data_IF_730702921114
#
_entry.id   IF_730702921114
#
_cell.length_a   1.000
_cell.length_b   1.000
_cell.length_c   1.000
_cell.angle_alpha   90.00
_cell.angle_beta   90.00
_cell.angle_gamma   90.00
#
_symmetry.space_group_name_H-M   'P 1'
#
loop_
_entity.id
_entity.type
_entity.pdbx_description
1 polymer ?
#
# COMPACT_ATOMS: atom_id res chain seq x y z
N UNK A 1 13.40 -9.32 6.30
CA UNK A 1 14.24 -10.32 6.92
C UNK A 1 15.59 -10.65 6.22
N UNK A 2 16.53 -11.07 6.16
CA UNK A 2 17.73 -11.28 5.45
C UNK A 2 17.37 -10.86 4.26
N UNK A 3 16.43 -11.57 3.16
CA UNK A 3 16.01 -11.14 2.33
C UNK A 3 15.70 -10.01 1.14
N UNK A 4 15.23 -9.21 2.15
CA UNK A 4 14.64 -7.89 2.36
C UNK A 4 15.62 -6.86 2.18
N UNK A 5 16.88 -7.07 2.99
CA UNK A 5 18.30 -6.42 3.11
C UNK A 5 18.97 -6.30 2.09
N UNK A 6 18.92 -7.69 1.66
CA UNK A 6 19.94 -8.17 0.16
C UNK A 6 19.17 -7.34 -1.16
N UNK A 7 17.85 -7.51 -0.89
CA UNK A 7 16.94 -6.54 -1.82
C UNK A 7 17.04 -5.16 -1.99
N UNK A 8 16.82 -4.58 -1.01
CA UNK A 8 17.37 -3.09 -0.52
C UNK A 8 18.45 -2.53 -1.07
N UNK A 9 19.77 -3.28 -1.03
CA UNK A 9 21.03 -3.28 -1.92
C UNK A 9 21.17 -3.69 -2.83
N UNK A 10 21.12 -4.61 -3.34
CA UNK A 10 20.62 -4.84 -4.90
C UNK A 10 19.96 -3.68 -5.90
N UNK A 11 18.67 -3.46 -5.40
CA UNK A 11 18.36 -2.32 -6.07
C UNK A 11 19.23 -1.07 -5.81
N UNK A 12 19.43 -0.95 -4.38
CA UNK A 12 20.61 0.43 -4.75
C UNK A 12 21.97 -0.11 -5.38
N UNK A 13 22.53 -0.78 -5.90
CA UNK A 13 23.53 -0.63 -6.37
C UNK A 13 22.83 -0.96 -7.99
N UNK A 14 21.84 -1.93 -8.61
CA UNK A 14 21.06 -0.89 -9.99
C UNK A 14 20.91 0.09 -10.01
N UNK A 15 20.08 1.03 -9.04
CA UNK A 15 19.99 2.17 -9.34
C UNK A 15 21.21 2.84 -9.34
N UNK A 16 21.96 3.02 -8.47
CA UNK A 16 23.70 3.92 -8.95
C UNK A 16 24.30 3.29 -10.24
N UNK A 17 24.16 1.92 -10.55
CA UNK A 17 24.41 1.78 -11.86
C UNK A 17 24.14 2.42 -13.28
N UNK A 18 22.35 2.22 -13.09
CA UNK A 18 21.73 3.04 -14.13
C UNK A 18 22.22 4.92 -13.67
N UNK A 19 21.60 4.90 -12.72
CA UNK A 19 22.39 6.50 -12.86
C UNK A 19 23.53 6.89 -13.19
N UNK A 20 24.87 6.34 -13.20
CA UNK A 20 26.06 6.55 -13.77
C UNK A 20 25.84 6.65 -15.36
N UNK A 21 24.77 5.66 -15.73
CA UNK A 21 24.81 6.22 -17.36
C UNK A 21 24.05 7.30 -17.70
N UNK A 22 22.96 7.29 -17.30
CA UNK A 22 21.40 7.86 -17.04
C UNK A 22 20.86 8.94 -16.34
N UNK A 23 21.96 10.17 -15.97
CA UNK A 23 21.11 11.14 -15.01
C UNK A 23 19.52 11.04 -15.20
N UNK A 24 18.61 11.45 -14.37
CA UNK A 24 17.21 12.34 -15.07
C UNK A 24 17.15 13.09 -15.17
N UNK A 25 17.04 13.93 -15.85
CA UNK A 25 16.44 15.77 -16.24
C UNK A 25 15.93 16.40 -15.34
N UNK A 26 16.22 17.45 -14.32
CA UNK A 26 15.21 18.23 -13.68
C UNK A 26 14.15 18.79 -15.02
N UNK A 27 12.65 18.62 -14.44
CA UNK A 27 11.69 19.28 -14.85
C UNK A 27 11.21 20.40 -14.33
N UNK A 28 11.19 21.66 -14.90
CA UNK A 28 10.44 22.65 -14.24
C UNK A 28 8.89 21.91 -13.97
N UNK A 29 8.56 22.70 -12.72
CA UNK A 29 7.54 22.62 -12.17
C UNK A 29 6.06 23.18 -13.38
N UNK A 30 5.30 23.19 -13.91
CA UNK A 30 4.27 23.61 -14.27
C UNK A 30 3.81 25.22 -13.88
N UNK A 31 3.77 26.06 -14.73
CA UNK A 31 2.80 27.20 -13.78
C UNK A 31 1.52 26.91 -14.04
N UNK A 32 0.79 28.24 -12.98
CA UNK A 32 -0.84 28.14 -13.09
C UNK A 32 -1.35 27.94 -13.87
N UNK A 33 -1.04 28.58 -15.28
CA UNK A 33 -1.94 28.53 -16.34
C UNK A 33 -1.94 27.03 -17.07
N UNK A 34 -0.47 26.82 -16.77
CA UNK A 34 -0.27 25.46 -17.43
C UNK A 34 -0.66 24.52 -16.45
N UNK A 35 -1.34 24.19 -15.59
CA UNK A 35 -1.73 23.46 -14.95
C UNK A 35 -3.11 22.50 -15.33
N UNK A 36 -2.88 21.17 -15.63
CA UNK A 36 -4.64 20.71 -16.37
C UNK A 36 -5.70 20.55 -15.24
N UNK A 37 -7.09 20.22 -15.61
CA UNK A 37 -7.91 20.30 -14.97
C UNK A 37 -7.71 18.91 -14.48
N UNK A 38 -8.07 18.59 -12.66
CA UNK A 38 -8.30 17.41 -12.42
C UNK A 38 -9.27 17.19 -11.46
N UNK A 39 -9.60 16.40 -11.27
CA UNK A 39 -10.70 15.73 -10.27
C UNK A 39 -9.96 14.99 -8.99
N UNK A 40 -10.40 15.00 -7.82
CA UNK A 40 -9.63 14.65 -6.35
C UNK A 40 -11.25 14.19 -6.22
N UNK A 41 -11.04 12.45 -6.02
CA UNK A 41 -11.85 11.59 -6.19
C UNK A 41 -11.62 10.74 -4.89
N UNK A 42 -12.75 10.87 -4.47
CA UNK A 42 -13.46 10.18 -3.21
C UNK A 42 -14.39 9.55 -2.40
N UNK A 43 -13.98 8.27 -2.72
CA UNK A 43 -15.04 7.17 -2.11
C UNK A 43 -15.25 7.02 -0.66
N UNK A 44 -16.83 7.06 -0.31
CA UNK A 44 -16.71 7.02 1.32
C UNK A 44 -17.80 6.12 0.87
N UNK A 45 -17.33 5.22 2.56
CA UNK A 45 -18.83 4.41 2.91
C UNK A 45 -18.43 4.65 4.79
N UNK A 46 -19.93 5.88 5.51
CA UNK A 46 -20.11 6.09 6.71
C UNK A 46 -18.74 6.71 7.07
N UNK A 47 -18.13 7.36 6.78
CA UNK A 47 -17.15 8.71 7.02
C UNK A 47 -17.76 10.29 7.50
N UNK A 48 -19.06 10.05 8.27
CA UNK A 48 -19.56 11.44 8.87
C UNK A 48 -18.64 12.06 9.68
N UNK A 49 -17.40 11.62 10.88
CA UNK A 49 -16.53 11.78 11.23
C UNK A 49 -15.60 12.67 11.23
N UNK A 50 -15.25 12.71 9.60
CA UNK A 50 -14.04 13.17 9.08
C UNK A 50 -14.65 13.61 7.56
N UNK A 51 -15.91 13.99 7.52
CA UNK A 51 -16.12 14.59 6.28
C UNK A 51 -15.93 16.22 6.50
N UNK A 52 -16.15 16.85 7.52
CA UNK A 52 -15.84 17.94 7.66
C UNK A 52 -14.30 18.54 7.41
N UNK A 53 -13.51 17.94 8.02
CA UNK A 53 -11.84 17.56 8.13
C UNK A 53 -11.47 17.65 6.78
N UNK A 54 -11.91 16.39 6.00
CA UNK A 54 -11.43 15.86 4.50
C UNK A 54 -11.77 17.32 3.40
N UNK A 55 -12.98 18.14 3.43
CA UNK A 55 -13.15 19.18 2.95
C UNK A 55 -12.78 20.20 3.48
N UNK A 56 -12.25 20.81 4.46
CA UNK A 56 -11.28 21.85 4.87
C UNK A 56 -9.69 21.18 4.00
N UNK A 57 -9.47 20.00 4.74
CA UNK A 57 -8.21 19.74 3.50
C UNK A 57 -7.90 19.64 2.19
N UNK A 58 -9.41 19.53 1.54
CA UNK A 58 -9.10 19.86 0.04
C UNK A 58 -9.48 21.12 -0.35
N UNK A 59 -9.96 21.83 0.48
CA UNK A 59 -9.88 23.21 0.01
C UNK A 59 -8.83 24.25 0.13
N UNK A 60 -7.71 23.93 1.00
CA UNK A 60 -6.42 24.33 1.16
C UNK A 60 -5.64 23.82 0.61
N UNK A 61 -5.70 22.96 -0.51
CA UNK A 61 -4.70 22.49 -0.95
C UNK A 61 -4.33 23.52 -2.62
N UNK A 62 -3.19 23.74 -2.64
CA UNK A 62 -2.53 24.43 -3.60
C UNK A 62 -2.47 23.87 -5.01
N UNK A 63 -3.71 24.12 -5.16
CA UNK A 63 -4.27 24.08 -6.56
C UNK A 63 -5.48 25.26 -7.27
N UNK A 64 -5.35 26.05 -8.41
CA UNK A 64 -6.43 26.71 -9.30
C UNK A 64 -8.00 26.17 -8.82
N UNK A 65 -8.79 26.90 -8.04
CA UNK A 65 -9.99 26.17 -7.84
C UNK A 65 -10.83 26.27 -8.79
N UNK A 66 -10.71 26.79 -10.04
CA UNK A 66 -11.31 26.66 -11.28
C UNK A 66 -10.83 25.56 -12.19
N UNK A 67 -9.97 24.95 -11.53
CA UNK A 67 -9.24 23.69 -11.90
C UNK A 67 -9.47 22.28 -11.23
N UNK A 68 -9.86 22.57 -10.36
CA UNK A 68 -9.63 21.68 -9.00
C UNK A 68 -11.42 21.05 -9.26
N UNK A 69 -11.86 19.86 -9.45
CA UNK A 69 -13.34 19.04 -9.14
C UNK A 69 -13.21 18.17 -7.90
N UNK A 70 -14.18 18.49 -6.92
CA UNK A 70 -14.17 17.81 -5.68
C UNK A 70 -15.38 16.45 -5.67
N UNK A 71 -14.64 15.67 -5.97
CA UNK A 71 -15.87 13.97 -6.17
C UNK A 71 -15.58 13.21 -5.09
N UNK A 72 -16.92 13.40 -4.18
CA UNK A 72 -17.45 12.28 -3.47
C UNK A 72 -18.37 11.29 -3.95
N UNK A 73 -17.84 9.58 -3.94
CA UNK A 73 -18.61 9.07 -4.26
C UNK A 73 -19.06 8.15 -2.96
N UNK A 74 -20.32 8.15 -2.67
CA UNK A 74 -20.80 7.10 -1.65
C UNK A 74 -21.35 6.08 -2.09
N UNK A 75 -20.96 5.35 -0.89
CA UNK A 75 -21.27 4.01 -1.67
C UNK A 75 -22.11 2.55 -0.29
N UNK A 76 -23.84 3.72 -0.39
CA UNK A 76 -24.80 2.81 0.81
C UNK A 76 -24.25 3.52 1.94
N UNK A 77 -23.31 4.39 2.35
CA UNK A 77 -24.24 5.35 3.76
C UNK A 77 -24.92 5.75 4.29
N UNK A 78 -24.91 4.97 5.54
CA UNK A 78 -26.76 5.13 6.20
C UNK A 78 -26.16 5.75 7.21
N UNK A 79 -25.40 6.48 7.59
CA UNK A 79 -24.98 7.62 8.71
C UNK A 79 -25.28 8.87 7.94
N UNK A 80 -24.98 9.68 8.89
CA UNK A 80 -25.10 11.57 8.43
C UNK A 80 -23.98 11.66 7.47
N UNK A 81 -22.94 10.91 6.57
CA UNK A 81 -21.89 11.80 5.48
C UNK A 81 -22.90 12.41 4.57
N UNK A 82 -23.85 11.75 3.75
CA UNK A 82 -24.70 12.45 2.81
C UNK A 82 -24.95 13.65 3.66
N UNK A 83 -25.29 13.86 4.62
CA UNK A 83 -26.05 15.36 4.78
C UNK A 83 -25.16 16.54 5.11
N UNK A 84 -23.88 15.90 6.10
CA UNK A 84 -22.61 16.95 6.25
C UNK A 84 -22.00 17.16 4.64
N UNK A 85 -22.29 16.06 3.76
CA UNK A 85 -21.46 16.59 2.71
C UNK A 85 -22.28 17.60 1.59
N UNK A 86 -23.93 17.54 2.40
CA UNK A 86 -24.81 18.81 1.75
C UNK A 86 -24.55 19.97 1.69
N UNK A 87 -23.48 20.29 3.09
CA UNK A 87 -23.43 21.66 3.73
C UNK A 87 -22.05 22.19 2.95
N UNK A 88 -21.82 21.37 1.91
CA UNK A 88 -20.21 21.66 1.09
C UNK A 88 -20.36 21.88 -0.31
N UNK A 89 -21.06 23.11 -0.90
CA UNK A 89 -21.29 23.36 -2.56
C UNK A 89 -20.18 23.05 -3.28
N UNK A 90 -19.04 23.02 -2.89
CA UNK A 90 -17.56 22.96 -3.57
C UNK A 90 -18.16 21.53 -3.87
N UNK A 91 -18.58 20.44 -3.29
CA UNK A 91 -18.38 18.84 -3.30
C UNK A 91 -19.54 18.28 -4.34
N UNK A 92 -19.01 17.14 -5.24
CA UNK A 92 -20.10 16.81 -6.45
C UNK A 92 -20.50 15.44 -5.76
N UNK A 93 -21.38 15.26 -5.28
CA UNK A 93 -21.57 14.64 -4.27
C UNK A 93 -22.29 13.00 -5.64
N UNK A 94 -21.59 11.59 -5.78
CA UNK A 94 -22.92 10.51 -6.22
C UNK A 94 -23.14 10.04 -5.21
N UNK A 95 -24.32 9.79 -4.80
CA UNK A 95 -24.72 8.67 -4.23
C UNK A 95 -25.44 7.56 -4.58
N UNK A 96 -25.14 6.53 -4.17
CA UNK A 96 -26.12 5.14 -4.10
C UNK A 96 -26.32 4.39 -3.09
N UNK A 97 -27.31 4.56 -2.73
CA UNK A 97 -28.34 3.85 -1.23
C UNK A 97 -27.66 2.45 -1.04
N UNK A 98 -27.28 1.42 -2.30
CA UNK A 98 -27.33 0.02 -1.60
C UNK A 98 -25.76 0.22 -1.89
N UNK A 99 -24.80 -0.55 -0.96
CA UNK A 99 -23.44 -0.80 -0.54
C UNK A 99 -23.09 -2.40 -1.61
N UNK A 100 -22.01 -1.54 -2.54
CA UNK A 100 -21.61 -2.22 -2.88
C UNK A 100 -20.16 -2.75 -3.29
N UNK A 101 -19.20 -2.06 -2.42
CA UNK A 101 -17.67 -1.97 -2.13
C UNK A 101 -16.95 -0.85 -2.85
N UNK A 102 -15.77 -0.54 -2.21
CA UNK A 102 -14.87 0.93 -2.56
C UNK A 102 -15.09 0.77 -4.42
N UNK A 103 -14.65 -0.42 -5.02
CA UNK A 103 -14.27 -0.71 -6.43
C UNK A 103 -15.14 -0.35 -7.35
N UNK A 104 -16.54 -0.96 -6.57
CA UNK A 104 -17.69 -0.77 -7.99
C UNK A 104 -18.19 1.12 -6.94
N UNK A 105 -17.78 1.26 -6.21
CA UNK A 105 -18.21 3.25 -6.20
C UNK A 105 -16.79 4.09 -7.13
N UNK A 106 -15.20 3.18 -7.03
CA UNK A 106 -14.67 3.57 -8.52
C UNK A 106 -15.23 3.40 -9.79
N UNK A 107 -15.58 2.66 -10.14
CA UNK A 107 -16.06 2.20 -11.57
C UNK A 107 -17.13 2.89 -11.93
N UNK A 108 -17.87 2.79 -11.27
CA UNK A 108 -19.07 3.94 -11.03
C UNK A 108 -18.62 5.16 -11.38
N UNK A 109 -18.16 5.90 -10.11
CA UNK A 109 -17.85 7.52 -10.27
C UNK A 109 -16.60 7.74 -11.30
N UNK A 110 -16.13 7.23 -11.71
CA UNK A 110 -15.12 7.50 -13.05
C UNK A 110 -15.68 7.88 -14.40
N UNK A 111 -17.17 7.42 -14.62
CA UNK A 111 -18.00 8.04 -15.56
C UNK A 111 -18.33 9.13 -15.45
N UNK A 112 -17.98 9.90 -14.20
CA UNK A 112 -17.98 11.40 -14.08
C UNK A 112 -17.11 12.14 -14.09
N UNK A 113 -16.36 11.89 -14.58
CA UNK A 113 -14.81 12.58 -14.63
C UNK A 113 -14.47 12.99 -16.02
N UNK A 114 -14.23 14.32 -15.98
CA UNK A 114 -14.42 14.76 -17.82
C UNK A 114 -12.72 15.51 -17.32
N UNK A 115 -12.14 15.78 -16.51
CA UNK A 115 -10.83 15.97 -16.17
C UNK A 115 -9.63 14.96 -16.85
N UNK A 116 -9.00 15.70 -17.20
CA UNK A 116 -7.57 14.26 -18.01
C UNK A 116 -6.56 13.52 -16.84
N UNK A 117 -6.85 13.90 -15.55
CA UNK A 117 -6.18 13.56 -14.59
C UNK A 117 -7.23 13.22 -13.44
N UNK A 118 -7.09 12.25 -12.76
CA UNK A 118 -7.92 11.93 -11.73
C UNK A 118 -7.18 11.19 -10.74
N UNK A 119 -7.53 12.24 -9.00
CA UNK A 119 -6.47 11.46 -7.98
C UNK A 119 -7.30 11.18 -7.18
N UNK A 120 -6.85 9.60 -6.49
CA UNK A 120 -7.50 9.08 -5.91
C UNK A 120 -7.21 9.13 -4.29
N UNK A 121 -7.66 9.49 -3.31
CA UNK A 121 -7.75 9.74 -1.82
C UNK A 121 -8.49 8.86 -0.89
N UNK A 122 -8.59 8.27 0.13
CA UNK A 122 -9.74 8.33 1.03
C UNK A 122 -9.69 9.24 1.91
N UNK A 123 -11.23 9.07 2.36
CA UNK A 123 -12.14 10.19 2.95
C UNK A 123 -11.06 10.37 4.51
N UNK A 124 -10.53 9.33 4.93
CA UNK A 124 -9.94 9.68 6.62
C UNK A 124 -8.20 10.11 6.29
N UNK A 125 -8.25 10.59 5.52
CA UNK A 125 -6.64 11.11 4.96
C UNK A 125 -6.20 12.87 4.75
N UNK A 126 -5.80 13.15 5.19
CA UNK A 126 -5.22 14.18 5.37
C UNK A 126 -4.07 14.88 4.24
N UNK A 127 -3.67 15.36 2.96
CA UNK A 127 -3.03 15.80 2.24
C UNK A 127 -2.09 16.70 2.25
N UNK A 128 -0.95 16.91 2.09
CA UNK A 128 -0.35 18.19 1.59
C UNK A 128 -0.64 19.25 1.17
N UNK A 129 -0.35 20.39 1.59
CA UNK A 129 -1.08 21.53 0.66
C UNK A 129 -0.65 21.30 -0.74
N UNK A 130 0.86 21.03 -0.89
CA UNK A 130 1.66 20.97 -2.13
C UNK A 130 1.07 20.22 -3.12
N UNK A 131 -0.07 18.76 -2.42
CA UNK A 131 0.34 17.27 -3.25
C UNK A 131 -0.30 17.27 -4.42
N UNK A 132 -1.05 18.35 -5.07
CA UNK A 132 -1.55 18.39 -6.22
C UNK A 132 -0.51 18.67 -7.45
N UNK A 133 0.05 19.73 -6.60
CA UNK A 133 0.93 20.20 -7.68
C UNK A 133 2.28 19.32 -8.05
N UNK A 134 2.62 18.74 -6.73
CA UNK A 134 3.57 17.72 -7.32
C UNK A 134 2.81 16.07 -8.06
N UNK A 135 1.99 15.90 -7.26
CA UNK A 135 1.16 15.14 -8.72
C UNK A 135 1.65 15.04 -10.26
N UNK A 136 0.77 16.69 -10.46
CA UNK A 136 0.95 16.90 -11.78
C UNK A 136 2.36 17.26 -12.41
N UNK A 137 3.51 17.61 -11.70
CA UNK A 137 4.45 17.92 -12.16
C UNK A 137 5.29 16.57 -12.71
N UNK A 138 4.70 15.41 -11.36
CA UNK A 138 5.49 14.01 -12.22
C UNK A 138 4.82 13.61 -13.20
N UNK A 139 3.24 13.98 -13.43
CA UNK A 139 2.53 13.66 -15.13
C UNK A 139 3.32 14.29 -15.78
N UNK A 140 4.26 15.43 -16.23
CA UNK A 140 4.98 16.05 -16.89
C UNK A 140 5.43 15.13 -18.31
N UNK A 141 6.17 13.63 -17.08
CA UNK A 141 7.03 12.68 -18.27
C UNK A 141 5.42 12.02 -18.82
N UNK A 142 5.46 11.66 -20.28
CA UNK A 142 4.42 11.39 -20.58
C UNK A 142 4.43 10.22 -20.59
N UNK A 143 5.27 9.66 -20.52
CA UNK A 143 6.05 7.84 -20.04
C UNK A 143 5.06 7.26 -18.35
N UNK A 144 4.63 8.45 -17.96
CA UNK A 144 4.11 8.33 -16.35
C UNK A 144 2.47 8.15 -16.92
N UNK A 145 1.85 7.08 -16.20
CA UNK A 145 0.24 6.70 -16.76
C UNK A 145 0.15 6.33 -15.35
N UNK A 146 0.88 6.55 -13.92
CA UNK A 146 0.30 6.42 -12.76
C UNK A 146 1.00 7.06 -11.86
N UNK A 147 0.55 8.05 -10.51
CA UNK A 147 1.59 8.85 -9.71
C UNK A 147 0.96 7.95 -8.38
N UNK A 148 2.16 7.34 -7.86
CA UNK A 148 1.92 6.79 -6.49
C UNK A 148 2.64 7.96 -5.04
N UNK A 149 1.11 8.87 -4.35
CA UNK A 149 2.02 9.30 -2.96
C UNK A 149 2.50 8.73 -2.20
N UNK A 150 3.13 9.21 -1.20
CA UNK A 150 3.45 8.95 -0.35
C UNK A 150 2.99 8.47 1.16
N UNK A 151 2.61 7.43 1.66
CA UNK A 151 1.78 6.96 3.29
C UNK A 151 2.60 7.39 4.31
N UNK A 152 2.73 8.57 4.96
CA UNK A 152 2.65 8.96 6.36
C UNK A 152 1.95 8.64 7.69
N UNK A 153 2.30 8.11 8.57
CA UNK A 153 1.63 7.93 9.70
C UNK A 153 1.38 8.62 10.44
N UNK A 154 0.57 9.50 10.92
CA UNK A 154 0.63 10.19 11.98
C UNK A 154 1.04 9.83 13.40
N UNK A 155 2.29 10.73 13.97
CA UNK A 155 2.88 10.44 15.04
C UNK A 155 1.66 10.75 16.05
N UNK A 156 1.34 9.70 17.09
CA UNK A 156 0.57 10.13 17.68
C UNK A 156 1.40 10.55 19.53
N UNK A 157 0.88 11.06 20.57
CA UNK A 157 1.63 11.69 21.66
C UNK A 157 1.53 10.36 22.18
N UNK A 158 0.98 9.23 22.20
CA UNK A 158 -0.05 8.03 23.05
C UNK A 158 1.01 6.65 21.43
N UNK A 159 2.32 6.60 21.54
CA UNK A 159 3.15 5.69 20.98
C UNK A 159 2.17 4.35 21.47
N UNK A 160 1.34 3.68 20.64
CA UNK A 160 0.88 2.58 20.49
C UNK A 160 1.87 1.57 19.96
N UNK A 161 2.05 0.26 19.91
CA UNK A 161 2.86 -0.66 19.26
C UNK A 161 2.13 -1.08 18.38
N UNK A 162 1.20 -0.78 17.93
CA UNK A 162 0.46 -0.93 16.69
C UNK A 162 0.82 -0.05 15.45
N UNK A 163 0.94 1.25 15.88
CA UNK A 163 1.39 2.46 15.47
C UNK A 163 3.13 2.59 14.81
N UNK A 164 3.79 2.32 16.38
CA UNK A 164 4.98 2.28 16.07
C UNK A 164 6.05 1.37 14.77
N UNK A 165 4.90 -0.05 15.32
CA UNK A 165 5.64 -0.88 13.93
C UNK A 165 5.18 -0.54 12.41
N UNK A 166 3.87 0.08 12.62
CA UNK A 166 3.33 0.47 11.36
C UNK A 166 4.27 1.34 10.91
N UNK A 167 4.57 2.15 11.76
CA UNK A 167 5.32 3.65 10.76
C UNK A 167 6.81 3.07 10.61
N UNK A 168 7.53 2.22 11.35
CA UNK A 168 8.72 1.81 11.11
C UNK A 168 8.91 0.86 9.64
N UNK A 169 7.48 0.06 9.67
CA UNK A 169 7.45 -0.81 8.40
C UNK A 169 7.42 0.18 6.71
N UNK A 170 6.38 1.26 7.01
CA UNK A 170 5.96 2.15 6.06
C UNK A 170 7.11 2.63 5.79
N UNK A 171 8.20 3.23 6.45
CA UNK A 171 9.14 3.91 6.62
C UNK A 171 10.21 2.90 5.33
N UNK A 172 10.19 1.67 5.75
CA UNK A 172 11.12 0.66 5.18
C UNK A 172 10.34 1.11 3.60
N UNK A 173 9.13 0.30 3.73
CA UNK A 173 8.45 0.79 2.21
C UNK A 173 8.61 1.92 1.27
N UNK A 174 8.65 2.93 1.65
CA UNK A 174 9.11 4.13 1.44
C UNK A 174 10.30 4.13 0.80
N UNK A 175 11.37 3.61 1.42
CA UNK A 175 12.67 3.30 0.62
C UNK A 175 13.09 2.79 -0.12
N UNK A 176 11.80 1.59 -0.06
CA UNK A 176 11.92 0.52 -1.45
C UNK A 176 11.25 0.95 -2.26
N UNK A 177 9.83 1.36 -2.37
CA UNK A 177 9.35 2.15 -3.43
C UNK A 177 9.87 3.17 -4.38
N UNK A 178 10.86 4.03 -2.78
CA UNK A 178 11.62 4.83 -4.21
C UNK A 178 12.60 4.32 -5.10
N UNK A 179 13.04 3.05 -3.97
CA UNK A 179 14.42 2.56 -5.40
C UNK A 179 13.78 2.13 -6.33
N UNK A 180 12.31 1.11 -6.04
CA UNK A 180 12.10 0.57 -7.81
C UNK A 180 11.51 1.82 -8.41
N UNK A 181 11.31 2.70 -8.29
CA UNK A 181 10.46 4.08 -8.88
C UNK A 181 12.08 4.72 -9.70
N UNK A 182 13.20 4.71 -8.99
CA UNK A 182 14.15 5.08 -9.83
C UNK A 182 14.94 4.26 -10.37
N UNK A 183 14.90 2.77 -10.31
CA UNK A 183 15.09 1.51 -11.30
C UNK A 183 14.47 1.73 -12.37
N UNK A 184 13.03 1.68 -12.45
CA UNK A 184 12.20 1.74 -13.59
C UNK A 184 10.82 2.17 -12.92
N UNK A 185 10.23 1.42 -12.61
CA UNK A 185 8.65 2.12 -11.92
C UNK A 185 8.35 1.58 -10.38
N UNK A 186 7.52 2.20 -9.91
CA UNK A 186 6.98 1.72 -8.13
C UNK A 186 5.80 0.72 -8.71
N UNK A 187 6.03 -0.38 -7.60
CA UNK A 187 5.27 -1.80 -7.79
C UNK A 187 3.76 -1.50 -6.76
N UNK A 188 3.40 -1.14 -7.91
CA UNK A 188 1.81 -0.49 -7.43
C UNK A 188 1.98 0.80 -6.61
N UNK A 189 0.71 1.44 -6.48
CA UNK A 189 0.14 2.36 -5.92
C UNK A 189 -0.55 2.60 -4.30
N UNK A 190 -0.77 3.03 -3.66
CA UNK A 190 -1.57 2.94 -2.03
C UNK A 190 -2.65 3.60 -2.52
N UNK A 191 -3.76 3.26 -1.81
CA UNK A 191 -5.56 4.05 -1.63
C UNK A 191 -5.28 5.22 -1.15
N UNK A 192 -4.51 5.64 -0.37
CA UNK A 192 -4.70 6.90 0.85
C UNK A 192 -4.46 8.20 -0.29
N UNK A 193 -3.23 7.82 -1.30
CA UNK A 193 -2.74 9.12 -2.56
C UNK A 193 -2.14 8.44 -3.41
N UNK A 194 -3.50 8.18 -4.78
CA UNK A 194 -2.63 7.78 -6.03
C UNK A 194 -3.49 8.22 -7.18
N UNK A 195 -2.84 8.61 -8.34
CA UNK A 195 -3.80 9.35 -9.16
C UNK A 195 -3.04 8.74 -10.93
N UNK A 196 -3.99 8.73 -11.61
CA UNK A 196 -3.90 8.26 -12.95
C UNK A 196 -4.81 9.32 -14.08
N UNK A 197 -4.12 8.98 -15.49
CA UNK A 197 -4.34 9.76 -16.28
C UNK A 197 -5.85 8.93 -17.03
N UNK A 198 -7.23 10.19 -16.73
CA UNK A 198 -8.20 9.07 -16.74
C UNK A 198 -8.36 7.63 -18.00
N UNK A 199 -8.21 8.62 -18.97
CA UNK A 199 -8.18 7.70 -20.33
C UNK A 199 -7.58 6.42 -20.10
N UNK A 200 -6.36 5.98 -19.30
CA UNK A 200 -6.46 4.41 -18.76
C UNK A 200 -6.42 3.91 -17.47
N UNK A 201 -8.06 4.38 -17.51
CA UNK A 201 -9.18 3.92 -16.17
C UNK A 201 -9.65 2.70 -16.61
N UNK A 202 -8.74 1.46 -16.09
CA UNK A 202 -10.14 0.36 -16.75
C UNK A 202 -10.71 0.27 -15.51
N UNK A 203 -12.15 0.02 -15.73
CA UNK A 203 -12.83 -0.87 -14.79
C UNK A 203 -12.45 -2.10 -14.33
N UNK A 204 -12.18 -2.07 -12.94
CA UNK A 204 -12.00 -3.58 -12.02
C UNK A 204 -12.98 -4.69 -11.62
N UNK A 205 -12.69 -5.70 -11.35
CA UNK A 205 -13.95 -6.65 -10.96
C UNK A 205 -13.70 -5.87 -9.33
N UNK A 206 -15.49 -6.17 -9.71
CA UNK A 206 -16.22 -5.72 -8.01
C UNK A 206 -15.60 -6.09 -6.80
N UNK A 207 -15.28 -7.50 -6.99
CA UNK A 207 -14.48 -8.38 -6.04
C UNK A 207 -13.29 -8.35 -5.64
N UNK A 208 -12.39 -6.67 -6.53
CA UNK A 208 -11.05 -6.68 -6.20
C UNK A 208 -10.77 -6.35 -4.62
N UNK A 209 -9.85 -6.63 -3.93
CA UNK A 209 -9.70 -6.45 -2.53
C UNK A 209 -8.33 -5.01 -2.53
N UNK A 210 -7.53 -4.74 -3.17
CA UNK A 210 -6.31 -3.89 -3.49
C UNK A 210 -6.58 -2.95 -4.73
N UNK A 211 -7.47 -2.10 -5.10
CA UNK A 211 -8.00 -1.18 -6.66
C UNK A 211 -7.08 -0.64 -6.82
N UNK A 212 -6.29 0.21 -5.95
CA UNK A 212 -5.26 0.56 -6.24
C UNK A 212 -3.82 0.27 -6.49
N UNK A 213 -3.84 -1.04 -6.21
CA UNK A 213 -2.57 -1.82 -6.69
C UNK A 213 -2.57 -2.74 -7.98
N UNK A 214 -4.18 -3.39 -8.35
CA UNK A 214 -4.70 -4.29 -9.10
C UNK A 214 -4.38 -2.41 -10.91
N UNK A 215 -4.73 -1.68 -10.57
CA UNK A 215 -5.17 -0.14 -11.41
C UNK A 215 -4.16 0.08 -11.81
N UNK A 216 -3.06 0.37 -10.55
CA UNK A 216 -1.60 1.16 -11.38
C UNK A 216 -0.56 -0.10 -12.01
N UNK A 217 -1.02 -1.19 -11.69
CA UNK A 217 -0.35 -2.49 -12.52
C UNK A 217 -0.75 -2.37 -13.53
N UNK A 218 -1.97 -2.39 -13.69
CA UNK A 218 -2.57 -3.10 -15.07
C UNK A 218 -2.04 -1.52 -16.07
N UNK A 219 -1.98 -0.37 -15.60
CA UNK A 219 -1.42 0.63 -15.93
C UNK A 219 -0.25 0.23 -16.72
N UNK A 220 0.73 -0.14 -15.99
CA UNK A 220 2.35 -0.42 -16.05
C UNK A 220 2.22 -1.49 -16.95
N UNK A 221 1.51 -2.51 -16.88
CA UNK A 221 1.43 -3.35 -18.13
C UNK A 221 0.95 -3.10 -19.63
N UNK A 222 0.76 -1.55 -19.18
CA UNK A 222 0.24 -0.66 -21.04
C UNK A 222 1.68 -0.22 -21.57
N UNK A 223 3.05 -0.10 -20.71
CA UNK A 223 4.11 0.55 -20.76
C UNK A 223 4.47 1.64 -20.65
N UNK A 224 3.35 2.21 -19.44
CA UNK A 224 3.58 3.01 -18.78
C UNK A 224 4.41 2.90 -17.83
N UNK A 225 5.00 4.14 -16.71
CA UNK A 225 5.52 3.84 -15.09
C UNK A 225 4.61 4.23 -14.11
N UNK A 226 4.63 3.49 -13.08
CA UNK A 226 4.28 4.28 -11.60
C UNK A 226 5.35 5.13 -11.04
N UNK A 227 5.14 6.60 -11.17
CA UNK A 227 5.99 7.05 -10.55
C UNK A 227 6.19 7.26 -8.94
N UNK A 228 6.79 7.76 -8.35
CA UNK A 228 6.70 7.77 -6.94
C UNK A 228 7.32 8.90 -6.56
N UNK A 229 6.28 9.70 -5.85
CA UNK A 229 6.11 10.98 -5.45
C UNK A 229 6.03 11.35 -4.31
N UNK A 230 7.14 11.23 -3.04
CA UNK A 230 7.54 11.80 -1.56
C UNK A 230 7.46 13.08 -1.27
N UNK A 231 6.88 13.82 -2.27
CA UNK A 231 6.58 15.11 -1.90
C UNK A 231 5.25 15.16 -1.98
N UNK A 232 4.34 14.80 -2.67
CA UNK A 232 2.85 14.43 -2.28
C UNK A 232 2.58 13.29 -1.50
N UNK A 233 2.14 13.85 -0.48
CA UNK A 233 1.78 12.68 0.48
C UNK A 233 0.37 12.87 1.63
N UNK A 234 0.22 11.42 2.21
CA UNK A 234 -1.57 11.47 2.73
C UNK A 234 -0.96 11.19 4.11
N UNK A 235 -1.33 11.94 4.93
CA UNK A 235 -1.30 11.21 6.55
C UNK A 235 -2.28 10.94 6.90
N UNK A 236 -2.15 9.46 7.64
CA UNK A 236 -3.59 8.78 8.22
C UNK A 236 -2.93 8.47 9.56
N UNK A 237 -4.00 8.37 10.57
CA UNK A 237 -3.80 7.74 11.53
C UNK A 237 -3.55 6.28 11.19
N UNK A 238 -2.67 6.13 12.28
CA UNK A 238 -2.48 4.62 12.66
C UNK A 238 -3.85 3.53 13.39
N UNK A 239 -3.55 2.05 13.20
CA UNK A 239 -4.46 1.34 13.78
C UNK A 239 -4.94 1.50 15.08
N UNK A 240 -5.74 1.26 15.12
CA UNK A 240 -6.47 1.44 16.93
C UNK A 240 -5.52 1.09 17.49
N UNK A 241 -5.42 -0.73 17.29
CA UNK A 241 -4.73 -1.69 18.05
C UNK A 241 -4.48 -2.67 17.19
N UNK A 242 -3.32 -3.84 17.60
CA UNK A 242 -3.09 -4.91 16.89
C UNK A 242 -3.91 -5.81 16.26
N UNK A 243 -5.39 -5.76 16.55
CA UNK A 243 -6.64 -6.60 16.13
C UNK A 243 -7.00 -6.27 15.12
N UNK A 244 -7.27 -4.64 15.32
CA UNK A 244 -7.19 -3.52 13.59
C UNK A 244 -6.57 -3.95 12.35
N UNK A 245 -5.35 -3.70 13.04
CA UNK A 245 -4.07 -4.09 12.05
C UNK A 245 -4.27 -5.42 11.88
N UNK A 246 -4.08 -6.51 12.62
CA UNK A 246 -4.42 -8.11 12.27
C UNK A 246 -5.46 -8.24 10.79
N UNK A 247 -6.39 -7.62 11.13
CA UNK A 247 -7.54 -7.62 10.05
C UNK A 247 -7.37 -6.88 8.73
N UNK A 248 -6.25 -5.47 9.02
CA UNK A 248 -6.04 -5.18 7.88
C UNK A 248 -5.16 -5.55 6.76
N UNK A 249 -4.28 -6.46 7.91
CA UNK A 249 -3.07 -7.16 7.15
C UNK A 249 -3.54 -8.14 6.44
N UNK A 250 -4.83 -8.89 7.05
CA UNK A 250 -4.99 -10.35 6.24
C UNK A 250 -5.49 -10.09 5.52
N UNK A 251 -6.45 -8.90 5.26
CA UNK A 251 -7.18 -7.87 3.83
C UNK A 251 -5.84 -8.01 2.96
N UNK A 252 -4.85 -7.62 3.16
CA UNK A 252 -4.00 -6.77 2.38
C UNK A 252 -3.22 -8.11 1.73
N UNK A 253 -3.09 -9.15 2.94
CA UNK A 253 -2.64 -10.18 2.17
C UNK A 253 -3.32 -11.16 1.43
N UNK A 254 -4.65 -11.26 1.69
CA UNK A 254 -5.71 -12.10 0.70
C UNK A 254 -5.92 -11.09 -0.49
N UNK A 255 -6.01 -9.69 -0.69
CA UNK A 255 -5.81 -8.57 -1.94
C UNK A 255 -4.34 -9.19 -2.51
N UNK A 256 -3.46 -9.17 -2.21
CA UNK A 256 -2.28 -9.59 -2.70
C UNK A 256 -2.32 -10.76 -3.34
N UNK A 257 -2.55 -12.12 -2.72
CA UNK A 257 -2.81 -13.31 -3.25
C UNK A 257 -3.70 -13.10 -4.60
N UNK A 258 -4.85 -12.36 -4.85
CA UNK A 258 -5.72 -12.49 -5.54
C UNK A 258 -5.30 -11.79 -6.51
N UNK A 259 -4.51 -10.63 -6.48
CA UNK A 259 -3.77 -9.47 -7.47
C UNK A 259 -2.41 -10.65 -8.07
N UNK A 260 -1.88 -11.44 -7.63
CA UNK A 260 -1.02 -12.33 -8.27
C UNK A 260 -2.30 -13.05 -9.07
N UNK A 261 -2.92 -13.80 -9.06
CA UNK A 261 -3.64 -14.32 -9.57
C UNK A 261 -3.77 -13.36 -11.28
N UNK A 262 -4.62 -12.61 -10.84
CA UNK A 262 -5.20 -11.62 -11.70
C UNK A 262 -4.28 -10.77 -12.91
N UNK A 263 -2.99 -10.57 -12.19
CA UNK A 263 -1.74 -10.10 -13.01
C UNK A 263 -0.96 -10.71 -13.15
N UNK A 264 -1.42 -12.38 -13.52
CA UNK A 264 -0.13 -13.44 -13.91
C UNK A 264 0.65 -13.04 -14.90
N UNK A 265 0.17 -12.10 -15.94
CA UNK A 265 0.41 -12.14 -17.11
C UNK A 265 2.25 -11.50 -16.77
N UNK A 266 2.40 -10.53 -15.62
CA UNK A 266 3.26 -9.99 -15.34
C UNK A 266 4.58 -10.65 -14.87
N UNK A 267 3.91 -11.88 -14.98
CA UNK A 267 5.44 -12.93 -14.38
C UNK A 267 6.31 -13.39 -15.17
N UNK A 268 5.79 -12.51 -16.48
CA UNK A 268 6.37 -13.39 -17.72
C UNK A 268 7.88 -12.27 -17.75
N UNK A 269 8.87 -12.31 -17.38
CA UNK A 269 10.23 -11.52 -17.27
C UNK A 269 10.21 -11.29 -18.90
N UNK A 270 10.13 -12.28 -19.58
CA UNK A 270 10.53 -11.85 -21.26
C UNK A 270 9.81 -11.03 -22.14
N UNK A 271 8.20 -10.91 -21.38
CA UNK A 271 7.57 -9.60 -22.08
C UNK A 271 7.43 -8.07 -21.00
N UNK A 272 7.62 -8.17 -19.76
CA UNK A 272 7.92 -7.21 -19.32
C UNK A 272 9.26 -6.83 -18.39
N UNK A 273 10.27 -7.51 -18.69
CA UNK A 273 11.37 -7.70 -18.13
C UNK A 273 11.59 -6.80 -16.92
N UNK A 274 12.47 -5.88 -16.71
CA UNK A 274 12.60 -4.70 -15.00
C UNK A 274 11.36 -4.79 -14.69
N UNK A 275 10.38 -4.65 -14.82
CA UNK A 275 9.06 -4.23 -14.60
C UNK A 275 8.63 -5.35 -13.63
N UNK A 276 8.59 -6.70 -14.27
CA UNK A 276 8.21 -8.51 -14.13
C UNK A 276 9.13 -8.73 -13.07
N UNK A 277 10.68 -8.34 -13.00
CA UNK A 277 11.66 -8.66 -11.46
C UNK A 277 11.63 -7.96 -10.41
N UNK A 278 10.77 -6.27 -10.74
CA UNK A 278 10.59 -5.66 -9.32
C UNK A 278 9.11 -5.96 -8.63
N UNK A 279 7.98 -6.59 -9.32
CA UNK A 279 6.86 -7.15 -8.95
C UNK A 279 7.02 -8.57 -8.29
N UNK A 280 7.95 -9.22 -8.93
CA UNK A 280 8.20 -10.68 -8.15
C UNK A 280 8.50 -10.74 -7.12
N UNK A 281 10.12 -9.78 -7.07
CA UNK A 281 10.81 -9.54 -5.97
C UNK A 281 10.46 -8.72 -4.91
N UNK A 282 9.27 -7.75 -5.05
CA UNK A 282 8.55 -6.86 -3.72
C UNK A 282 7.10 -7.56 -3.94
N UNK A 283 6.76 -8.00 -4.34
CA UNK A 283 5.07 -8.31 -4.25
C UNK A 283 4.98 -9.98 -3.94
N UNK A 284 5.26 -10.29 -5.51
CA UNK A 284 4.82 -11.97 -5.32
C UNK A 284 5.68 -12.60 -4.42
N UNK A 285 6.90 -12.67 -4.40
CA UNK A 285 7.46 -13.50 -2.85
C UNK A 285 7.34 -13.44 -1.70
N UNK A 286 6.99 -12.55 -1.82
CA UNK A 286 6.51 -11.60 0.19
C UNK A 286 5.23 -12.42 0.38
N UNK A 287 4.22 -12.37 -0.52
CA UNK A 287 2.76 -12.55 -0.19
C UNK A 287 2.73 -14.45 -0.51
N UNK A 288 3.50 -14.71 -1.21
CA UNK A 288 3.34 -16.33 -1.90
C UNK A 288 4.43 -17.17 -1.05
N UNK A 289 5.88 -16.84 -1.45
CA UNK A 289 6.66 -18.16 -1.13
C UNK A 289 7.10 -18.06 0.25
N UNK A 290 7.83 -16.13 0.95
CA UNK A 290 8.18 -16.22 1.69
C UNK A 290 7.89 -16.71 3.42
N UNK A 291 6.44 -16.75 3.45
CA UNK A 291 5.81 -16.76 4.70
C UNK A 291 5.67 -18.29 4.93
N UNK A 292 6.15 -18.90 3.35
CA UNK A 292 6.16 -20.79 3.62
C UNK A 292 7.42 -21.28 4.22
N UNK A 293 8.21 -21.04 3.52
CA UNK A 293 9.99 -20.62 3.88
C UNK A 293 10.36 -20.78 5.21
N UNK A 294 9.73 -19.43 5.58
CA UNK A 294 9.89 -19.08 6.73
C UNK A 294 9.66 -20.30 8.29
N UNK A 295 8.68 -20.88 7.94
CA UNK A 295 8.15 -21.99 8.79
C UNK A 295 8.75 -23.10 8.31
N UNK A 296 8.85 -23.79 7.39
CA UNK A 296 9.46 -24.42 7.05
C UNK A 296 10.86 -24.52 6.70
N UNK A 297 11.54 -23.50 7.36
CA UNK A 297 13.06 -23.78 7.49
C UNK A 297 13.84 -24.38 8.59
N UNK A 298 12.70 -24.12 9.66
CA UNK A 298 12.69 -24.98 10.67
C UNK A 298 12.44 -26.14 10.86
N UNK A 299 11.78 -27.13 10.35
CA UNK A 299 12.04 -28.91 10.29
C UNK A 299 13.19 -29.22 9.24
N UNK A 300 13.15 -28.27 8.28
CA UNK A 300 14.03 -28.68 7.58
C UNK A 300 15.71 -28.45 8.06
N UNK A 301 15.61 -27.74 8.86
CA UNK A 301 16.76 -27.29 9.52
C UNK A 301 17.42 -28.49 10.48
N UNK A 302 16.32 -28.70 11.34
CA UNK A 302 15.83 -30.09 12.30
C UNK A 302 16.32 -31.18 11.60
N UNK A 303 15.88 -31.63 10.12
CA UNK A 303 16.36 -32.92 9.66
C UNK A 303 17.42 -32.75 9.13
N UNK A 304 18.09 -31.51 8.53
CA UNK A 304 19.28 -31.59 7.74
C UNK A 304 20.22 -31.87 9.09
N UNK A 305 20.49 -31.62 10.69
CA UNK A 305 20.92 -31.92 11.39
C UNK A 305 20.80 -32.98 11.72
N UNK A 306 19.47 -33.55 11.90
CA UNK A 306 20.00 -35.35 12.45
C UNK A 306 20.08 -36.45 11.62
N UNK A 307 20.14 -35.31 10.07
CA UNK A 307 21.11 -36.73 8.98
C UNK A 307 22.21 -36.37 8.71
N UNK A 308 22.93 -35.24 9.11
CA UNK A 308 24.65 -34.78 9.35
C UNK A 308 24.91 -35.63 10.73
N UNK A 309 24.46 -35.81 11.98
CA UNK A 309 24.46 -36.43 13.07
C UNK A 309 24.75 -38.09 12.92
N UNK A 310 23.87 -38.77 11.75
CA UNK A 310 23.66 -40.03 11.66
C UNK A 310 24.57 -40.06 10.92
N UNK A 311 25.47 -39.18 9.58
CA UNK A 311 26.35 -39.66 8.89
C UNK A 311 27.85 -39.25 9.38
N UNK A 312 27.63 -39.17 11.09
CA UNK A 312 28.98 -38.42 11.55
C UNK A 312 29.52 -37.37 10.91
N UNK A 313 28.80 -36.51 10.40
CA UNK A 313 29.42 -35.58 9.71
C UNK A 313 28.92 -33.89 10.74
N UNK A 314 30.21 -33.12 10.38
CA UNK A 314 30.27 -32.00 11.15
C UNK A 314 28.48 -31.51 10.86
N UNK A 315 27.83 -31.18 12.29
CA UNK A 315 26.79 -30.72 12.07
C UNK A 315 26.23 -29.13 13.03
N UNK A 316 27.76 -28.74 13.41
CA UNK A 316 28.18 -27.29 13.85
C UNK A 316 27.35 -26.25 13.76
N UNK A 317 27.32 -26.11 12.17
CA UNK A 317 26.69 -24.83 11.44
C UNK A 317 24.63 -25.14 11.42
N UNK A 318 24.21 -26.48 11.68
CA UNK A 318 23.14 -26.84 11.58
C UNK A 318 22.38 -26.55 12.91
N UNK A 319 23.22 -26.65 13.79
CA UNK A 319 23.06 -26.58 15.24
C UNK A 319 22.91 -25.41 15.79
N UNK A 320 24.21 -24.63 15.47
CA UNK A 320 23.92 -23.03 15.26
C UNK A 320 22.92 -22.09 14.83
N UNK A 321 22.36 -22.57 13.61
CA UNK A 321 21.14 -22.42 12.94
C UNK A 321 19.95 -22.68 13.51
N UNK A 322 19.68 -23.86 13.98
CA UNK A 322 18.37 -24.33 14.71
C UNK A 322 18.21 -23.55 15.87
N UNK A 323 19.63 -23.40 16.77
CA UNK A 323 19.24 -23.03 18.07
C UNK A 323 18.86 -21.17 17.40
N UNK A 324 19.73 -20.24 16.85
CA UNK A 324 19.46 -18.92 16.88
C UNK A 324 17.73 -18.95 15.75
N UNK A 325 17.40 -20.02 15.06
CA UNK A 325 15.91 -20.07 14.49
C UNK A 325 15.28 -20.53 15.67
N UNK A 326 15.04 -21.45 16.80
CA UNK A 326 14.28 -21.34 17.83
C UNK A 326 14.29 -20.17 18.65
N UNK A 327 15.66 -19.31 18.90
CA UNK A 327 15.69 -17.84 19.60
C UNK A 327 14.73 -17.11 18.68
N UNK A 328 14.63 -17.19 17.57
CA UNK A 328 13.75 -16.05 16.93
C UNK A 328 12.70 -16.04 17.30
N UNK A 329 11.94 -17.59 16.99
CA UNK A 329 10.53 -17.28 17.35
C UNK A 329 10.28 -17.93 18.85
N UNK A 330 10.95 -18.14 19.73
CA UNK A 330 10.69 -17.46 21.09
C UNK A 330 10.80 -16.25 21.41
N UNK A 331 11.62 -15.26 20.54
CA UNK A 331 11.39 -13.88 21.36
C UNK A 331 10.56 -13.32 21.14
N UNK A 332 10.27 -13.72 19.52
CA UNK A 332 8.59 -13.58 18.62
C UNK A 332 7.34 -13.73 19.86
N UNK A 333 7.38 -14.81 19.68
CA UNK A 333 6.49 -15.55 20.92
C UNK A 333 6.29 -14.55 22.35
N UNK A 334 7.17 -14.34 22.64
CA UNK A 334 7.74 -13.38 23.90
C UNK A 334 7.16 -11.66 23.54
N UNK A 335 7.61 -11.65 22.59
CA UNK A 335 7.10 -10.19 21.81
C UNK A 335 5.31 -10.15 21.80
N UNK A 336 5.06 -10.70 21.34
CA UNK A 336 3.38 -11.11 21.24
C UNK A 336 3.16 -10.87 22.70
N UNK A 337 3.36 -11.85 23.87
CA UNK A 337 2.59 -11.88 25.21
C UNK A 337 2.69 -10.62 25.48
N UNK A 338 3.85 -9.96 25.73
CA UNK A 338 3.85 -8.60 25.97
C UNK A 338 3.41 -7.31 25.21
N UNK A 339 3.03 -7.85 24.19
CA UNK A 339 2.46 -6.72 23.23
C UNK A 339 0.37 -7.40 23.94
N UNK A 340 -0.30 -8.12 24.02
CA UNK A 340 -0.74 -8.55 24.90
C UNK A 340 -1.39 -7.86 26.12
N UNK A 341 -0.12 -7.89 26.56
CA UNK A 341 0.23 -7.00 28.47
C UNK A 341 0.35 -5.83 28.03
N UNK A 342 0.27 -4.58 26.52
CA UNK A 342 0.51 -3.26 26.83
C UNK A 342 2.00 -3.00 26.95
N UNK A 343 2.59 -4.15 27.22
CA UNK A 343 4.34 -3.41 27.62
C UNK A 343 4.88 -3.63 26.71
N UNK A 344 5.75 -2.06 26.70
CA UNK A 344 6.93 -1.74 25.06
C UNK A 344 7.67 -2.20 25.42
N UNK A 345 8.09 -3.14 24.71
CA UNK A 345 9.67 -3.42 24.43
C UNK A 345 10.15 -3.70 22.88
N UNK A 346 11.00 -2.31 22.37
CA UNK A 346 11.62 -2.09 21.27
C UNK A 346 12.37 -3.23 20.35
N UNK A 347 13.19 -3.90 21.05
CA UNK A 347 13.37 -5.17 20.81
C UNK A 347 12.62 -6.48 20.34
N UNK A 348 12.00 -6.60 20.65
CA UNK A 348 11.23 -8.07 21.09
C UNK A 348 10.06 -7.73 20.11
N UNK A 349 9.39 -6.20 19.50
CA UNK A 349 8.66 -6.22 18.64
C UNK A 349 9.16 -6.09 17.36
N UNK A 350 10.02 -5.71 16.76
CA UNK A 350 11.00 -6.41 15.93
C UNK A 350 10.48 -7.89 15.15
N UNK A 351 11.18 -9.12 16.15
CA UNK A 351 10.70 -10.13 15.90
C UNK A 351 9.14 -10.69 15.86
N UNK A 352 8.84 -9.84 16.74
CA UNK A 352 7.34 -10.55 17.10
C UNK A 352 6.29 -9.86 15.54
N UNK A 353 6.73 -8.39 15.40
CA UNK A 353 5.98 -7.88 14.09
C UNK A 353 6.44 -8.68 12.84
N UNK A 354 7.92 -9.07 12.60
CA UNK A 354 7.84 -9.84 11.64
C UNK A 354 6.83 -11.07 11.09
N UNK A 355 6.83 -11.68 12.20
CA UNK A 355 6.60 -13.27 12.34
C UNK A 355 4.72 -12.54 12.08
N UNK A 356 4.38 -11.89 12.58
CA UNK A 356 2.96 -11.33 12.92
C UNK A 356 2.60 -10.98 11.02
N UNK A 357 3.52 -10.34 10.28
CA UNK A 357 3.40 -9.90 9.00
C UNK A 357 3.06 -11.13 8.65
N UNK A 358 3.87 -12.60 8.70
CA UNK A 358 3.84 -13.55 8.29
C UNK A 358 2.92 -14.59 8.32
N UNK A 359 2.52 -14.60 9.11
CA UNK A 359 1.13 -15.59 10.00
C UNK A 359 0.09 -14.67 9.18
N UNK A 360 0.03 -13.28 9.28
CA UNK A 360 -1.12 -12.57 8.50
C UNK A 360 -1.17 -12.95 7.05
N UNK A 361 -0.24 -13.46 6.06
CA UNK A 361 -0.48 -13.92 4.96
C UNK A 361 -0.67 -15.48 4.66
N UNK A 362 -0.47 -16.22 5.60
CA UNK A 362 -1.32 -17.86 5.66
C UNK A 362 -2.15 -17.49 5.97
N UNK A 363 -3.06 -16.76 7.04
CA UNK A 363 -4.58 -16.48 7.65
C UNK A 363 -5.58 -15.54 6.35
N UNK A 364 -4.42 -14.54 5.12
CA UNK A 364 -5.09 -14.10 4.08
C UNK A 364 -4.97 -15.23 2.97
N UNK A 365 -5.10 -16.38 2.93
CA UNK A 365 -5.56 -17.62 2.29
C UNK A 365 -6.54 -17.94 2.42
N UNK A 366 -7.23 -18.39 4.01
CA UNK A 366 -8.39 -18.42 4.58
C UNK A 366 -9.21 -17.45 4.43
N UNK A 367 -8.96 -16.27 4.74
CA UNK A 367 -10.29 -15.36 4.47
C UNK A 367 -10.54 -14.81 2.88
N UNK A 368 -9.46 -15.18 1.86
CA UNK A 368 -9.74 -15.12 0.64
C UNK A 368 -10.58 -16.50 -0.41
N UNK A 369 -10.54 -17.57 0.94
CA UNK A 369 -11.51 -19.23 0.43
C UNK A 369 -12.69 -18.59 0.96
N UNK A 370 -12.81 -17.84 1.93
CA UNK A 370 -14.29 -17.76 2.79
C UNK A 370 -15.19 -16.33 2.32
N UNK A 371 -14.53 -15.64 1.54
CA UNK A 371 -14.59 -13.98 1.42
C UNK A 371 -15.03 -13.96 -0.14
N UNK A 372 -14.88 -15.07 -1.07
CA UNK A 372 -14.72 -14.62 -2.78
C UNK A 372 -16.36 -14.06 -2.95
N UNK A 373 -16.45 -13.64 -3.93
CA UNK A 373 -17.26 -12.56 -5.05
C UNK A 373 -18.10 -11.10 -3.85
N UNK A 374 -17.78 -11.22 -2.84
CA UNK A 374 -18.20 -10.19 -2.24
C UNK A 374 -16.56 -9.06 -1.73
N UNK A 375 -16.90 -7.96 -2.86
CA UNK A 375 -16.08 -6.85 -2.46
C UNK A 375 -16.19 -5.92 -1.46
N UNK A 376 -17.04 -6.29 -0.69
CA UNK A 376 -17.31 -5.45 0.76
C UNK A 376 -16.80 -6.23 1.87
N UNK A 377 -16.20 -5.43 2.64
CA UNK A 377 -15.49 -5.15 3.95
C UNK A 377 -15.78 -4.60 5.16
N UNK A 378 -15.42 -4.81 6.37
CA UNK A 378 -15.98 -4.44 7.29
C UNK A 378 -14.53 -3.26 7.78
N UNK A 379 -15.17 -1.95 7.66
CA UNK A 379 -14.00 -0.89 8.02
C UNK A 379 -13.20 -1.16 9.38
N UNK A 380 -11.63 -1.14 8.93
CA UNK A 380 -10.66 -1.34 10.47
C UNK A 380 -10.90 0.18 10.94
N UNK A 381 -10.97 0.11 12.10
CA UNK A 381 -10.61 1.43 13.28
C UNK A 381 -9.57 2.08 13.48
N UNK A 382 -9.99 2.61 13.30
CA UNK A 382 -8.27 4.20 13.70
C UNK A 382 -8.38 4.69 14.85
N UNK A 383 -6.66 5.05 15.44
CA UNK A 383 -7.17 5.21 16.57
C UNK A 383 -7.85 6.86 16.59
N UNK A 384 -8.78 7.68 17.00
CA UNK A 384 -9.60 8.61 17.18
C UNK A 384 -8.05 9.70 17.59
N UNK A 385 -7.60 10.49 17.27
CA UNK A 385 -7.25 12.24 17.74
C UNK A 385 -8.65 12.24 18.75
N UNK A 386 -7.50 11.96 20.29
CA UNK A 386 -8.11 12.26 21.17
C UNK A 386 -7.49 13.59 21.91
#
# INVERSE_FOLDING_TARGET
GLGDVYKRQLLYILVKIKECFRKPAPRPMPADDALPPLTLFIAAYNEEDVVDEKMRNCLELDYPADKLRILWVTDGSNDHTNERLSHWPQAIVLHQPQRQGKTAALNRGIHFVETPLVVFTDANTHLNREALREIVHAFTDPKVGCVAGEKRIAVQSKDNAASGGEGLYWKYESTLKALDARLYSAVGAAGELFAVRRELFAEMERDTLLDDFVLSLRIAMQGYIIAYCTEAYAIESGSADMREEEKRKVRIAAGGLQSIWRLRPLLNPFRYGILSFQYVSHRVLRWSVTPFLLFLLLPLNALLLLMKGLAGDSCILYGVLLVLQILFYVLGLWGYYLSTKQIKNKLLFIPYYFLFMNVNVLKGIGYLKKKRGTGVWEKAKRSSES
#
